data_IF_719704222042
#
_entry.id   IF_719704222042
#
_cell.length_a   1.000
_cell.length_b   1.000
_cell.length_c   1.000
_cell.angle_alpha   90.00
_cell.angle_beta   90.00
_cell.angle_gamma   90.00
#
_symmetry.space_group_name_H-M   'P 1'
#
loop_
_entity.id
_entity.type
_entity.pdbx_description
1 polymer ?
#
# COMPACT_ATOMS: atom_id res chain seq x y z
N UNK A 1 -15.13 -16.74 -1.62
CA UNK A 1 -16.34 -16.50 -2.05
C UNK A 1 -15.93 -16.25 -3.59
N UNK A 2 -15.71 -17.50 -4.54
CA UNK A 2 -15.11 -17.19 -5.73
C UNK A 2 -16.21 -15.80 -6.53
N UNK A 3 -15.60 -14.83 -6.91
CA UNK A 3 -16.44 -14.24 -7.46
C UNK A 3 -15.70 -13.53 -8.29
N UNK A 4 -16.37 -13.63 -9.14
CA UNK A 4 -16.09 -12.98 -11.38
C UNK A 4 -15.90 -11.88 -11.36
N UNK A 5 -14.85 -11.14 -10.94
CA UNK A 5 -14.51 -9.24 -11.25
C UNK A 5 -15.01 -8.93 -12.13
N UNK A 6 -14.72 -9.49 -13.76
CA UNK A 6 -15.18 -9.25 -14.71
C UNK A 6 -16.53 -9.01 -15.02
N UNK A 7 -17.33 -9.36 -14.69
CA UNK A 7 -18.71 -9.89 -14.77
C UNK A 7 -19.45 -9.26 -13.62
N UNK A 8 -18.79 -8.88 -12.37
CA UNK A 8 -19.10 -7.54 -11.33
C UNK A 8 -19.14 -5.99 -11.99
N UNK A 9 -17.77 -6.13 -12.58
CA UNK A 9 -17.86 -4.58 -13.36
C UNK A 9 -18.42 -4.29 -14.79
N UNK A 10 -18.84 -5.45 -15.47
CA UNK A 10 -20.29 -5.15 -16.29
C UNK A 10 -21.52 -4.94 -15.99
N UNK A 11 -21.89 -6.06 -14.37
CA UNK A 11 -23.26 -5.82 -14.08
C UNK A 11 -23.26 -4.21 -13.55
N UNK A 12 -22.62 -3.98 -12.76
CA UNK A 12 -22.64 -2.38 -12.27
C UNK A 12 -22.63 -1.47 -13.25
N UNK A 13 -21.75 -1.71 -14.30
CA UNK A 13 -21.29 -0.53 -15.83
C UNK A 13 -23.49 -0.75 -16.23
N UNK A 14 -23.79 -1.25 -16.50
CA UNK A 14 -24.90 -1.47 -16.95
C UNK A 14 -26.06 -1.43 -15.67
N UNK A 15 -25.84 -1.53 -14.66
CA UNK A 15 -27.38 -1.00 -13.92
C UNK A 15 -26.72 0.39 -12.63
N UNK A 16 -25.96 1.20 -12.94
CA UNK A 16 -25.69 1.92 -12.50
C UNK A 16 -26.06 3.36 -13.05
N UNK A 17 -26.28 4.51 -12.82
CA UNK A 17 -26.66 5.89 -13.11
C UNK A 17 -25.55 6.15 -14.14
N UNK A 18 -24.34 6.57 -13.32
CA UNK A 18 -22.91 6.93 -13.69
C UNK A 18 -22.19 6.49 -14.76
N UNK A 19 -22.75 4.99 -14.84
CA UNK A 19 -21.85 4.37 -16.03
C UNK A 19 -20.56 4.77 -16.54
N UNK A 20 -19.84 4.65 -15.25
CA UNK A 20 -18.55 5.23 -15.41
C UNK A 20 -17.70 4.25 -16.33
N UNK A 21 -16.81 4.97 -17.50
CA UNK A 21 -16.04 4.64 -18.63
C UNK A 21 -14.81 3.61 -17.61
N UNK A 22 -14.45 3.95 -16.67
CA UNK A 22 -13.55 2.85 -15.96
C UNK A 22 -14.39 1.70 -15.52
N UNK A 23 -15.34 1.43 -15.43
CA UNK A 23 -15.92 -0.06 -15.43
C UNK A 23 -15.76 -1.02 -16.50
N UNK A 24 -15.39 -0.58 -17.42
CA UNK A 24 -15.22 -0.83 -19.00
C UNK A 24 -13.39 -1.41 -19.05
N UNK A 25 -12.64 -0.77 -18.36
CA UNK A 25 -10.62 -0.94 -18.46
C UNK A 25 -11.07 -2.28 -17.00
N UNK A 26 -11.55 -1.98 -15.92
CA UNK A 26 -11.52 -2.78 -14.94
C UNK A 26 -12.30 -4.38 -15.57
N UNK A 27 -13.28 -4.06 -16.55
CA UNK A 27 -13.69 -5.78 -17.01
C UNK A 27 -12.79 -6.09 -17.52
N UNK A 28 -11.81 -5.23 -18.58
CA UNK A 28 -11.03 -5.37 -19.75
C UNK A 28 -9.67 -6.51 -18.42
N UNK A 29 -9.34 -5.65 -17.90
CA UNK A 29 -8.08 -6.08 -17.01
C UNK A 29 -8.66 -7.71 -16.45
N UNK A 30 -9.51 -7.84 -15.99
CA UNK A 30 -9.63 -8.86 -15.14
C UNK A 30 -10.39 -9.95 -16.39
N UNK A 31 -10.80 -9.42 -17.78
CA UNK A 31 -10.79 -10.68 -18.60
C UNK A 31 -9.01 -11.24 -19.15
N UNK A 32 -8.09 -10.01 -19.03
CA UNK A 32 -6.70 -10.75 -19.31
C UNK A 32 -6.38 -11.30 -18.12
N UNK A 33 -6.30 -11.34 -17.05
CA UNK A 33 -6.33 -12.06 -15.71
C UNK A 33 -7.04 -11.54 -14.62
N UNK A 34 -7.93 -13.15 -14.80
CA UNK A 34 -8.70 -13.35 -14.15
C UNK A 34 -8.30 -13.58 -12.37
N UNK A 35 -6.82 -13.50 -12.62
CA UNK A 35 -6.39 -14.17 -10.74
C UNK A 35 -5.60 -12.64 -10.53
N UNK A 36 -5.71 -11.35 -11.12
CA UNK A 36 -4.69 -10.26 -11.26
C UNK A 36 -5.40 -9.89 -9.26
N UNK A 37 -4.22 -9.84 -8.56
CA UNK A 37 -4.21 -9.21 -7.66
C UNK A 37 -4.87 -8.20 -6.87
N UNK A 38 -4.40 -6.93 -8.07
CA UNK A 38 -4.69 -5.63 -8.05
C UNK A 38 -4.71 -5.18 -8.87
N UNK A 39 -5.36 -4.06 -9.03
CA UNK A 39 -5.78 -3.46 -10.98
C UNK A 39 -4.37 -2.53 -10.94
N UNK A 40 -3.35 -1.89 -9.97
CA UNK A 40 -2.41 -1.92 -10.09
C UNK A 40 -0.99 -2.52 -10.91
N UNK A 41 -1.32 -3.94 -11.46
CA UNK A 41 -0.77 -4.80 -11.31
C UNK A 41 -0.84 -5.15 -13.00
N UNK A 42 -1.75 -4.73 -13.55
CA UNK A 42 -2.40 -4.65 -15.15
C UNK A 42 -1.36 -3.39 -16.01
N UNK A 43 -1.43 -4.15 -16.57
CA UNK A 43 -0.43 -2.79 -17.75
C UNK A 43 -0.92 -1.77 -18.12
N UNK A 44 -2.19 -1.58 -18.55
CA UNK A 44 -3.02 -0.71 -18.87
C UNK A 44 -2.73 0.48 -17.48
N UNK A 45 -3.31 0.02 -16.53
CA UNK A 45 -3.28 0.58 -15.27
C UNK A 45 -2.30 1.03 -14.79
N UNK A 46 -1.10 0.60 -14.70
CA UNK A 46 0.02 0.52 -14.23
C UNK A 46 0.69 1.65 -15.03
N UNK A 47 0.51 2.01 -16.53
CA UNK A 47 0.69 2.86 -17.33
C UNK A 47 0.04 4.21 -17.27
N UNK A 48 -0.95 4.05 -16.97
CA UNK A 48 -1.71 5.19 -16.94
C UNK A 48 -1.48 5.56 -15.42
N UNK A 49 -1.38 5.03 -14.41
CA UNK A 49 -0.65 5.49 -12.98
C UNK A 49 0.53 5.94 -12.83
N UNK A 50 1.40 5.29 -13.89
CA UNK A 50 2.85 5.97 -14.12
C UNK A 50 2.69 7.60 -14.60
N UNK A 51 2.02 7.72 -15.42
CA UNK A 51 1.78 9.28 -16.50
C UNK A 51 1.01 10.01 -15.21
N UNK A 52 0.05 9.90 -14.65
CA UNK A 52 -0.80 10.52 -13.79
C UNK A 52 -0.51 11.05 -12.13
N UNK A 53 0.41 10.06 -11.67
CA UNK A 53 0.47 9.76 -10.12
C UNK A 53 1.25 11.93 -9.85
N UNK A 54 2.09 11.85 -10.74
CA UNK A 54 2.69 13.62 -10.61
C UNK A 54 1.77 14.33 -10.22
N UNK A 55 1.01 14.22 -10.87
CA UNK A 55 0.10 15.37 -11.03
C UNK A 55 -0.69 15.47 -9.84
N UNK A 56 -1.24 14.12 -9.13
CA UNK A 56 -1.76 14.15 -7.64
C UNK A 56 -0.92 14.21 -6.90
N UNK A 57 0.43 14.19 -6.84
CA UNK A 57 1.23 14.42 -5.81
C UNK A 57 1.10 15.84 -5.38
N UNK A 58 1.19 16.58 -6.95
CA UNK A 58 1.41 18.42 -7.17
C UNK A 58 -0.02 18.72 -6.10
N UNK A 59 -0.93 18.23 -6.45
CA UNK A 59 -2.61 18.76 -5.60
C UNK A 59 -2.09 18.67 -4.33
N UNK A 60 -2.26 17.40 -3.77
CA UNK A 60 -1.95 16.79 -2.53
C UNK A 60 -1.10 17.83 -1.69
N UNK A 61 -0.02 17.72 -2.44
CA UNK A 61 1.10 18.68 -1.35
C UNK A 61 0.80 20.18 -1.31
N UNK A 62 0.15 20.90 -2.34
CA UNK A 62 -0.10 22.10 -2.49
C UNK A 62 -1.07 22.31 -1.44
N UNK A 63 -2.42 21.09 -1.76
CA UNK A 63 -3.75 21.26 -0.36
C UNK A 63 -2.68 20.94 0.55
N UNK A 64 -1.93 20.14 1.07
CA UNK A 64 -1.39 20.26 2.67
C UNK A 64 -0.71 21.53 2.98
N UNK A 65 0.07 22.11 1.97
CA UNK A 65 0.25 23.57 2.09
C UNK A 65 -0.39 24.48 2.45
N UNK A 66 -1.15 24.58 1.96
CA UNK A 66 -2.59 25.96 1.89
C UNK A 66 -3.37 25.42 2.93
N UNK A 67 -3.48 24.36 3.85
CA UNK A 67 -4.53 23.77 5.30
C UNK A 67 -5.74 23.42 4.27
N UNK A 68 -5.36 23.08 3.17
CA UNK A 68 -6.74 22.51 2.87
C UNK A 68 -7.32 20.92 2.93
N UNK A 69 -8.18 20.03 3.47
CA UNK A 69 -7.95 19.01 3.67
C UNK A 69 -8.59 18.39 2.38
N UNK A 70 -7.76 17.48 2.08
CA UNK A 70 -8.37 16.23 0.85
C UNK A 70 -8.07 14.84 1.17
N UNK A 71 -8.99 14.24 2.22
CA UNK A 71 -8.17 13.12 2.47
C UNK A 71 -8.47 11.75 1.67
N UNK A 72 -9.42 11.96 1.15
CA UNK A 72 -9.07 10.96 -0.10
C UNK A 72 -8.40 11.16 -0.96
N UNK A 73 -7.81 11.84 -1.88
CA UNK A 73 -6.68 12.19 -2.41
C UNK A 73 -5.51 11.66 -2.03
N UNK A 74 -5.43 12.25 -0.65
CA UNK A 74 -4.13 11.84 0.13
C UNK A 74 -3.96 10.06 0.38
N UNK A 75 -5.26 9.83 0.54
CA UNK A 75 -5.47 8.29 0.80
C UNK A 75 -4.93 7.44 -0.41
N UNK A 76 -5.60 8.06 -1.04
CA UNK A 76 -5.53 7.31 -2.71
C UNK A 76 -3.45 7.37 -3.00
N UNK A 77 -3.24 8.48 -3.10
CA UNK A 77 -1.85 8.48 -3.04
C UNK A 77 -0.62 7.65 -2.00
N UNK A 78 -1.21 7.57 -0.68
CA UNK A 78 -0.44 7.06 -0.01
C UNK A 78 -0.42 5.34 -0.02
N UNK A 79 -1.84 4.93 -0.83
CA UNK A 79 -2.15 3.96 -1.20
C UNK A 79 -1.22 3.50 -2.16
N UNK A 80 -1.11 3.97 -3.35
CA UNK A 80 -0.28 4.12 -4.45
C UNK A 80 1.05 3.83 -4.08
N UNK A 81 1.83 4.60 -3.52
CA UNK A 81 3.29 4.42 -2.37
C UNK A 81 3.88 3.32 -1.78
N UNK A 82 2.31 2.92 -0.59
CA UNK A 82 2.78 1.98 -0.14
C UNK A 82 2.53 0.57 -0.74
N UNK A 83 1.84 0.15 -1.91
CA UNK A 83 1.58 -1.26 -2.89
C UNK A 83 2.80 -1.27 -3.62
N UNK A 84 3.62 0.02 -3.76
CA UNK A 84 4.73 -0.24 -4.93
C UNK A 84 6.13 -0.23 -3.88
N UNK A 85 5.54 -0.28 -2.46
CA UNK A 85 7.25 0.06 -1.59
C UNK A 85 7.67 -1.33 -0.92
N UNK A 86 8.86 -1.65 -1.18
CA UNK A 86 8.98 -2.96 -0.43
C UNK A 86 9.39 -2.66 0.73
N UNK A 87 9.59 -1.59 1.58
CA UNK A 87 10.19 -0.68 3.22
C UNK A 87 9.30 0.05 3.27
N UNK A 88 8.00 0.12 4.15
CA UNK A 88 7.24 0.86 4.75
C UNK A 88 7.40 1.74 5.70
N UNK A 89 7.57 2.90 6.20
CA UNK A 89 7.32 3.13 7.63
C UNK A 89 6.57 2.62 8.41
N UNK A 90 5.68 1.83 8.24
CA UNK A 90 4.96 0.84 9.03
C UNK A 90 5.48 0.07 9.93
N UNK A 91 6.21 -0.50 9.18
CA UNK A 91 7.39 -1.13 9.81
C UNK A 91 8.06 -0.58 11.59
N UNK A 92 7.68 0.65 11.56
CA UNK A 92 8.27 1.00 12.26
C UNK A 92 6.78 1.00 13.73
N UNK A 93 5.77 1.03 13.08
CA UNK A 93 4.90 0.70 14.23
C UNK A 93 4.65 -0.85 14.32
N UNK A 94 4.91 -1.64 13.96
CA UNK A 94 5.12 -3.27 13.47
C UNK A 94 6.40 -3.30 14.60
N UNK A 95 7.47 -2.52 14.76
CA UNK A 95 8.73 -2.78 16.19
C UNK A 95 8.40 -2.21 16.96
N UNK A 96 7.09 -1.66 17.30
CA UNK A 96 6.64 -0.92 18.26
C UNK A 96 5.74 -1.52 18.84
N UNK A 97 4.70 -2.23 18.22
CA UNK A 97 3.98 -3.21 18.64
C UNK A 97 4.85 -4.67 19.40
N UNK A 98 5.60 -5.21 18.40
CA UNK A 98 6.79 -6.20 18.72
C UNK A 98 7.53 -5.89 20.44
N UNK A 99 7.83 -4.46 20.42
CA UNK A 99 8.23 -3.86 21.57
C UNK A 99 7.28 -4.02 23.35
N UNK A 100 6.07 -3.76 22.60
CA UNK A 100 4.93 -3.57 23.72
C UNK A 100 4.42 -4.96 23.91
N UNK A 101 4.68 -5.98 23.54
CA UNK A 101 3.60 -6.89 23.24
C UNK A 101 3.71 -8.42 22.75
N UNK A 102 5.23 -8.24 22.33
CA UNK A 102 5.90 -9.02 21.34
C UNK A 102 5.37 -9.43 20.37
N UNK A 103 4.23 -8.61 19.51
CA UNK A 103 3.64 -9.02 18.64
C UNK A 103 3.84 -9.83 16.90
N UNK A 104 5.01 -10.02 17.58
CA UNK A 104 6.19 -10.63 16.43
C UNK A 104 6.28 -10.09 15.02
N UNK A 105 7.07 -10.14 14.18
CA UNK A 105 7.05 -9.70 12.64
C UNK A 105 7.48 -10.86 11.93
N UNK A 106 7.69 -10.58 10.68
CA UNK A 106 8.45 -11.42 9.13
C UNK A 106 9.50 -10.51 8.80
N UNK A 107 10.73 -11.12 8.29
CA UNK A 107 12.16 -10.96 8.18
C UNK A 107 11.55 -10.57 6.46
N UNK A 108 12.21 -9.39 6.10
CA UNK A 108 12.20 -9.47 4.45
C UNK A 108 13.79 -9.72 4.08
N UNK A 109 14.93 -9.88 4.65
CA UNK A 109 15.82 -10.70 4.73
C UNK A 109 15.88 -12.04 4.83
N UNK A 110 15.01 -12.66 5.66
CA UNK A 110 14.68 -14.11 5.93
C UNK A 110 12.91 -14.51 5.28
N UNK A 111 12.82 -14.04 4.09
CA UNK A 111 11.26 -14.75 3.77
C UNK A 111 10.81 -16.07 4.11
N UNK A 112 9.79 -16.48 5.21
CA UNK A 112 9.74 -17.74 5.43
C UNK A 112 9.96 -18.44 6.22
N UNK A 113 11.28 -17.58 6.94
CA UNK A 113 11.86 -18.34 8.29
C UNK A 113 10.72 -18.03 9.33
N UNK A 114 9.34 -17.94 8.79
CA UNK A 114 8.10 -17.52 10.29
C UNK A 114 8.25 -16.32 10.91
N UNK A 115 6.98 -15.97 12.18
CA UNK A 115 7.57 -14.98 12.98
C UNK A 115 8.69 -14.85 14.19
N UNK A 116 9.20 -14.07 14.59
CA UNK A 116 10.22 -13.60 15.56
C UNK A 116 10.08 -12.68 15.98
N UNK A 117 10.29 -12.51 17.51
CA UNK A 117 10.60 -11.50 18.44
C UNK A 117 11.78 -10.59 18.60
N UNK A 118 11.86 -9.54 18.97
CA UNK A 118 13.40 -9.21 19.27
C UNK A 118 13.36 -9.20 20.55
N UNK A 119 14.22 -9.82 21.29
CA UNK A 119 14.80 -9.50 22.78
C UNK A 119 15.09 -7.80 22.74
N UNK A 120 14.15 -6.67 22.96
CA UNK A 120 14.14 -5.60 23.03
C UNK A 120 15.33 -4.76 24.15
N UNK A 121 14.89 -5.93 25.45
CA UNK A 121 16.00 -5.10 26.79
C UNK A 121 17.53 -5.72 26.45
N UNK A 122 17.29 -6.52 25.71
CA UNK A 122 18.97 -6.97 25.38
C UNK A 122 19.80 -5.93 24.26
N UNK A 123 19.24 -5.36 23.46
CA UNK A 123 19.52 -4.95 22.63
C UNK A 123 19.69 -3.11 22.99
N UNK A 124 19.49 -3.19 24.15
CA UNK A 124 19.46 -1.65 24.34
C UNK A 124 20.16 -1.90 25.65
N UNK A 125 20.40 -2.98 26.31
CA UNK A 125 21.69 -3.22 27.26
C UNK A 125 22.97 -2.89 26.44
N UNK A 126 23.31 -3.89 25.01
CA UNK A 126 24.18 -3.80 24.20
C UNK A 126 24.73 -2.35 23.22
N UNK A 127 23.69 -1.63 23.83
CA UNK A 127 23.84 -0.05 23.23
C UNK A 127 24.47 0.76 24.28
N UNK A 128 24.24 0.85 25.46
CA UNK A 128 24.71 1.24 26.65
C UNK A 128 25.99 1.00 26.96
N UNK A 129 26.55 0.05 26.35
CA UNK A 129 27.75 -0.35 26.50
C UNK A 129 29.18 0.26 25.60
N UNK A 130 28.65 1.04 24.82
CA UNK A 130 29.56 1.58 23.78
C UNK A 130 29.61 2.74 24.34
N UNK A 131 30.76 3.42 24.51
CA UNK A 131 31.45 5.14 24.81
C UNK A 131 30.58 5.88 24.22
N UNK A 132 29.66 6.26 24.08
CA UNK A 132 29.73 7.65 23.26
C UNK A 132 30.75 8.54 23.21
N UNK A 133 31.36 8.07 22.10
CA UNK A 133 33.00 8.97 22.13
C UNK A 133 32.79 10.54 22.15
N UNK A 134 33.53 11.11 22.72
CA UNK A 134 33.56 12.58 22.93
C UNK A 134 34.40 13.30 21.35
#
# INVERSE_FOLDING_TARGET
MNIDLSECARIWRGGCIIRAALLERIRKAFDRDKNLPNLLMDDDFANWMMDSHQSLRKIVSKAAMMGIPVPALSASLAYFDAYRSENLPQNLTQAQRDFFGAHTYERTDKPGAGFVHTEWAELIKGKEAAPVGK
#
